data_IF_411471133567
#
_entry.id   IF_411471133567
#
_cell.length_a   1.000
_cell.length_b   1.000
_cell.length_c   1.000
_cell.angle_alpha   90.00
_cell.angle_beta   90.00
_cell.angle_gamma   90.00
#
_symmetry.space_group_name_H-M   'P 1'
#
loop_
_entity.id
_entity.type
_entity.pdbx_description
1 polymer ?
#
# COMPACT_ATOMS: atom_id res chain seq x y z
N UNK A 1 -17.65 -14.95 6.52
CA UNK A 1 -16.02 -15.64 6.80
C UNK A 1 -15.30 -13.90 7.31
N UNK A 2 -14.71 -13.97 8.28
CA UNK A 2 -13.83 -12.68 8.73
C UNK A 2 -13.05 -13.06 8.08
N UNK A 3 -12.11 -11.66 7.48
CA UNK A 3 -10.46 -11.37 6.66
C UNK A 3 -9.97 -11.02 8.08
N UNK A 4 -9.24 -12.28 8.11
CA UNK A 4 -8.21 -11.93 10.13
C UNK A 4 -7.05 -11.30 9.06
N UNK A 5 -7.52 -9.88 10.02
CA UNK A 5 -6.32 -9.02 9.72
C UNK A 5 -5.13 -9.21 10.72
N UNK A 6 -3.79 -9.77 9.74
CA UNK A 6 -2.79 -9.97 10.42
C UNK A 6 -2.27 -9.12 11.40
N UNK A 7 -1.06 -9.20 12.32
CA UNK A 7 0.20 -8.05 12.82
C UNK A 7 0.76 -7.53 11.45
N UNK A 8 0.61 -6.41 11.02
CA UNK A 8 1.58 -5.48 10.38
C UNK A 8 2.05 -3.92 10.80
N UNK A 9 2.84 -4.20 11.64
CA UNK A 9 3.14 -3.07 12.25
C UNK A 9 4.40 -1.66 11.38
N UNK A 10 3.43 -0.57 11.51
CA UNK A 10 3.75 0.62 10.62
C UNK A 10 3.43 1.44 11.13
N UNK A 11 3.86 2.16 12.66
CA UNK A 11 3.48 2.86 13.10
C UNK A 11 3.92 4.41 13.05
N UNK A 12 3.59 5.46 12.72
CA UNK A 12 4.30 6.80 12.92
C UNK A 12 5.03 6.25 11.69
N UNK A 13 5.33 5.75 10.53
CA UNK A 13 6.48 5.39 10.18
C UNK A 13 6.00 5.91 8.51
N UNK A 14 7.12 6.44 8.01
CA UNK A 14 7.11 7.06 6.26
C UNK A 14 8.09 5.28 5.71
N UNK A 15 7.18 5.09 4.73
CA UNK A 15 7.42 3.26 3.66
C UNK A 15 7.29 3.94 2.41
N UNK A 16 8.24 3.08 1.58
CA UNK A 16 8.16 3.56 0.37
C UNK A 16 6.98 2.35 -0.36
N UNK A 17 6.32 2.26 -1.33
CA UNK A 17 5.78 1.45 -2.10
C UNK A 17 6.11 0.65 -3.29
N UNK A 18 5.84 -0.46 -3.67
CA UNK A 18 5.96 -1.23 -4.85
C UNK A 18 4.78 -1.77 -5.89
N UNK A 19 5.20 -1.70 -6.62
CA UNK A 19 3.91 -2.40 -7.79
C UNK A 19 3.35 -3.57 -7.25
N UNK A 20 2.18 -4.21 -7.33
CA UNK A 20 2.24 -5.58 -6.94
C UNK A 20 3.15 -6.77 -8.45
N UNK A 21 3.21 -6.36 -9.33
CA UNK A 21 4.43 -6.80 -9.81
C UNK A 21 4.96 -6.47 -10.69
N UNK A 22 6.70 -7.00 -10.90
CA UNK A 22 7.63 -6.05 -11.05
C UNK A 22 6.75 -5.35 -12.86
N UNK A 23 5.87 -6.63 -13.55
CA UNK A 23 5.68 -5.68 -14.58
C UNK A 23 5.07 -4.56 -14.70
N UNK A 24 4.15 -4.30 -13.92
CA UNK A 24 3.24 -3.46 -13.21
C UNK A 24 3.33 -1.87 -13.28
N UNK A 25 2.93 -0.91 -14.13
CA UNK A 25 2.99 0.33 -14.19
C UNK A 25 2.08 1.31 -13.83
N UNK A 26 2.39 2.15 -13.57
CA UNK A 26 1.48 3.44 -13.43
C UNK A 26 -0.32 3.18 -14.37
N UNK A 27 0.48 2.94 -15.76
CA UNK A 27 -0.94 2.97 -16.71
C UNK A 27 -1.98 1.73 -16.33
N UNK A 28 -1.40 0.84 -15.58
CA UNK A 28 -2.24 -0.65 -15.52
C UNK A 28 -3.28 0.06 -14.78
N UNK A 29 -3.21 0.76 -13.61
CA UNK A 29 -4.40 1.26 -12.19
C UNK A 29 -4.61 2.75 -13.27
N UNK A 30 -6.29 2.98 -12.77
CA UNK A 30 -7.02 4.25 -12.74
C UNK A 30 -6.22 5.24 -11.67
N UNK A 31 -6.31 4.76 -10.44
CA UNK A 31 -5.71 5.57 -9.63
C UNK A 31 -4.08 6.45 -10.11
N UNK A 32 -3.35 5.37 -10.53
CA UNK A 32 -1.59 6.00 -10.44
C UNK A 32 -1.69 6.47 -12.27
N UNK A 33 -2.69 6.23 -13.43
CA UNK A 33 -2.45 6.91 -14.47
C UNK A 33 -2.18 8.38 -15.04
N UNK A 34 -2.67 9.11 -13.65
CA UNK A 34 -2.44 10.06 -13.86
C UNK A 34 -1.22 11.16 -13.23
N UNK A 35 -0.47 10.36 -12.52
CA UNK A 35 0.71 10.75 -11.68
C UNK A 35 1.99 10.50 -13.09
N UNK A 36 2.87 11.96 -12.77
CA UNK A 36 3.64 12.10 -13.26
C UNK A 36 4.44 11.25 -13.24
N UNK A 37 6.09 10.72 -14.38
CA UNK A 37 6.31 9.76 -14.29
C UNK A 37 7.57 9.86 -13.08
N UNK A 38 7.79 11.65 -12.38
CA UNK A 38 8.58 11.48 -11.95
C UNK A 38 8.03 11.09 -10.41
N UNK A 39 6.83 11.43 -9.68
CA UNK A 39 6.28 11.58 -8.65
C UNK A 39 6.04 9.70 -8.66
N UNK A 40 5.71 9.04 -10.11
CA UNK A 40 5.40 7.52 -9.80
C UNK A 40 7.13 6.78 -9.68
N UNK A 41 7.90 7.16 -9.75
CA UNK A 41 9.44 6.58 -9.64
C UNK A 41 9.81 7.31 -7.91
N UNK A 42 9.26 8.70 -7.43
CA UNK A 42 9.73 9.07 -5.86
C UNK A 42 8.66 8.08 -5.07
N UNK A 43 7.52 7.81 -5.22
CA UNK A 43 6.50 7.05 -4.26
C UNK A 43 7.54 5.43 -4.54
N UNK A 44 8.16 4.97 -5.19
CA UNK A 44 8.61 3.21 -5.06
C UNK A 44 10.11 3.38 -4.66
N UNK A 45 10.52 4.69 -4.77
CA UNK A 45 12.40 4.78 -4.53
C UNK A 45 12.66 5.48 -2.62
N UNK A 46 11.26 6.58 -2.50
CA UNK A 46 11.23 6.98 -1.55
C UNK A 46 10.39 6.71 -0.10
N UNK A 47 10.71 6.74 1.00
CA UNK A 47 10.05 6.75 2.22
C UNK A 47 9.08 7.85 2.14
N UNK A 48 7.64 7.97 0.92
CA UNK A 48 6.98 9.26 0.69
C UNK A 48 5.19 8.77 1.51
N UNK A 49 4.67 7.61 1.69
CA UNK A 49 4.22 6.86 2.23
C UNK A 49 3.90 7.10 4.19
N UNK A 50 2.71 7.36 4.53
CA UNK A 50 2.74 8.16 6.03
C UNK A 50 1.99 6.91 6.07
N UNK A 51 2.41 5.83 7.38
CA UNK A 51 1.77 4.87 7.81
C UNK A 51 1.49 4.67 9.61
N UNK A 52 0.27 4.97 9.88
CA UNK A 52 0.15 4.58 11.63
C UNK A 52 -0.64 3.58 11.48
N UNK A 53 -0.14 2.31 11.60
CA UNK A 53 -1.21 1.58 11.95
C UNK A 53 -0.46 -0.33 12.12
N UNK A 54 -1.39 -1.22 12.78
CA UNK A 54 -0.93 -2.35 13.53
C UNK A 54 -1.31 -3.45 12.56
N UNK A 55 -2.68 -2.89 12.04
CA UNK A 55 -3.26 -4.29 11.23
C UNK A 55 -3.03 -3.90 9.80
N UNK A 56 -2.87 -5.22 8.79
CA UNK A 56 -3.38 -4.76 7.22
C UNK A 56 -4.24 -6.53 6.70
N UNK A 57 -3.61 -6.14 5.41
CA UNK A 57 -4.51 -7.45 5.08
C UNK A 57 -2.97 -7.92 4.04
N UNK A 58 -2.49 -9.17 4.24
CA UNK A 58 -1.55 -9.29 3.20
C UNK A 58 -1.66 -9.32 1.66
N UNK A 59 -0.95 -9.44 0.74
CA UNK A 59 -1.37 -9.88 -1.14
C UNK A 59 -2.01 -11.21 -0.61
N UNK A 60 -1.32 -12.00 -0.11
CA UNK A 60 -2.11 -13.51 -0.16
C UNK A 60 -3.39 -13.89 0.35
N UNK A 61 -3.99 -12.54 1.59
CA UNK A 61 -5.11 -12.50 1.56
C UNK A 61 -5.91 -11.77 0.76
N UNK A 62 -5.40 -10.99 -0.13
CA UNK A 62 -6.18 -10.68 -1.32
C UNK A 62 -6.38 -11.69 -2.48
N UNK A 63 -5.42 -12.49 -2.14
CA UNK A 63 -5.58 -13.40 -3.74
C UNK A 63 -6.08 -14.67 -3.25
N UNK A 64 -6.34 -15.56 -1.85
CA UNK A 64 -7.09 -16.62 -1.43
C UNK A 64 -8.41 -16.26 -1.00
N UNK A 65 -8.96 -15.14 -0.84
CA UNK A 65 -10.41 -14.93 -0.49
C UNK A 65 -11.05 -14.32 -2.31
N UNK A 66 -12.06 -15.18 -2.91
CA UNK A 66 -12.75 -14.53 -3.47
C UNK A 66 -13.57 -13.84 -3.50
N UNK A 67 -13.66 -12.92 -2.60
CA UNK A 67 -14.62 -11.82 -2.54
C UNK A 67 -13.71 -10.43 -2.85
N UNK A 68 -12.52 -10.69 -2.27
CA UNK A 68 -11.49 -9.27 -2.58
C UNK A 68 -10.86 -9.18 -3.52
N UNK A 69 -10.15 -10.79 -4.06
CA UNK A 69 -10.23 -11.01 -5.51
C UNK A 69 -10.29 -10.84 -6.51
N UNK A 70 -12.10 -10.73 -6.35
CA UNK A 70 -13.20 -10.46 -7.66
C UNK A 70 -13.02 -9.13 -7.96
N UNK A 71 -12.95 -8.40 -6.11
CA UNK A 71 -13.48 -7.30 -6.28
C UNK A 71 -12.47 -5.87 -6.89
N UNK A 72 -11.63 -6.50 -6.04
CA UNK A 72 -10.10 -5.46 -6.24
C UNK A 72 -8.89 -6.23 -6.94
N UNK A 73 -8.34 -4.79 -7.40
CA UNK A 73 -6.38 -5.04 -8.19
C UNK A 73 -5.85 -4.17 -6.53
N UNK A 74 -4.48 -5.18 -6.79
CA UNK A 74 -3.75 -4.21 -5.91
C UNK A 74 -2.95 -3.79 -6.77
N UNK A 75 -3.04 -2.79 -6.28
CA UNK A 75 -2.23 -1.21 -7.37
C UNK A 75 -0.54 -1.50 -6.31
N UNK A 76 -0.29 -0.99 -4.71
CA UNK A 76 0.60 -0.97 -4.46
C UNK A 76 1.31 -1.64 -2.93
N UNK A 77 2.20 -2.23 -2.72
CA UNK A 77 2.20 -3.20 -1.45
C UNK A 77 3.49 -2.23 -1.06
N UNK A 78 3.69 -3.11 0.45
CA UNK A 78 4.62 -2.05 1.60
C UNK A 78 5.10 -2.77 2.19
N UNK A 79 6.34 -3.09 2.88
CA UNK A 79 6.76 -3.67 3.68
C UNK A 79 6.97 -3.79 5.35
N UNK A 80 6.51 -4.23 6.25
CA UNK A 80 6.25 -3.88 7.92
C UNK A 80 7.98 -3.60 8.20
N UNK A 81 8.51 -2.27 8.72
CA UNK A 81 9.57 -2.00 9.37
C UNK A 81 9.71 -2.89 10.32
N UNK A 82 9.14 -3.50 10.71
CA UNK A 82 9.25 -4.38 12.36
C UNK A 82 9.95 -5.77 11.74
N UNK A 83 8.80 -6.11 10.64
CA UNK A 83 8.96 -7.86 10.24
C UNK A 83 9.22 -8.08 8.80
N UNK A 84 9.25 -7.55 8.47
CA UNK A 84 9.79 -7.57 7.46
C UNK A 84 7.94 -8.00 5.87
N UNK A 85 6.96 -8.55 7.08
CA UNK A 85 5.95 -8.66 6.24
C UNK A 85 5.40 -7.27 5.39
N UNK A 86 5.03 -8.09 3.91
CA UNK A 86 4.09 -7.30 2.92
C UNK A 86 2.84 -6.99 3.68
N UNK A 87 2.45 -6.33 3.20
CA UNK A 87 1.25 -5.56 3.48
C UNK A 87 0.63 -4.54 2.06
N UNK A 88 -0.88 -5.10 1.91
CA UNK A 88 -1.82 -3.91 0.46
C UNK A 88 -1.54 -2.54 1.12
N UNK A 89 -0.58 -1.56 0.45
CA UNK A 89 -0.58 -0.16 0.58
C UNK A 89 -1.78 0.61 0.21
N UNK A 90 -1.75 -0.03 -1.49
CA UNK A 90 -3.11 0.56 -2.52
C UNK A 90 -4.02 -0.52 -3.19
N UNK A 91 -5.49 -0.17 -3.43
CA UNK A 91 -5.56 -1.03 -3.96
C UNK A 91 -6.90 -0.14 -5.05
N UNK A 92 -7.32 -0.62 -5.76
CA UNK A 92 -8.42 -0.22 -6.76
C UNK A 92 -9.96 -0.92 -6.63
N UNK A 93 -10.63 -0.90 -7.10
CA UNK A 93 -11.90 -1.71 -7.30
C UNK A 93 -11.86 -2.21 -8.73
N UNK A 94 -12.22 -3.15 -9.27
CA UNK A 94 -11.96 -3.16 -10.34
C UNK A 94 -12.54 -2.44 -11.35
N UNK A 95 -14.28 -2.29 -11.24
CA UNK A 95 -15.59 -2.05 -11.77
C UNK A 95 -15.89 -0.52 -11.06
N UNK A 96 -15.76 -0.25 -10.16
CA UNK A 96 -16.33 1.00 -9.30
C UNK A 96 -15.20 1.78 -9.38
N UNK A 97 -15.44 3.59 -9.28
CA UNK A 97 -14.66 3.97 -8.83
C UNK A 97 -14.13 4.28 -7.33
N UNK A 98 -13.69 3.05 -6.87
CA UNK A 98 -13.51 2.95 -4.76
C UNK A 98 -11.78 2.73 -5.12
N UNK A 99 -11.47 3.59 -4.34
CA UNK A 99 -10.39 3.43 -3.63
C UNK A 99 -9.55 3.14 -2.30
N UNK A 100 -8.47 2.05 -2.05
CA UNK A 100 -8.74 2.34 -0.66
C UNK A 100 -7.06 1.99 -0.66
N UNK A 101 -6.66 3.27 0.51
CA UNK A 101 -5.71 3.56 1.07
C UNK A 101 -5.33 2.62 2.22
N UNK A 102 -4.04 2.10 2.63
CA UNK A 102 -3.79 1.42 4.14
C UNK A 102 -2.88 2.90 4.69
N UNK A 103 -1.70 3.66 4.03
CA UNK A 103 -0.96 4.89 4.30
C UNK A 103 -2.51 5.92 4.17
N UNK A 104 -1.68 7.27 4.61
CA UNK A 104 -2.18 8.60 5.41
C UNK A 104 -2.09 9.27 3.84
N UNK A 105 -2.21 9.45 2.86
CA UNK A 105 -1.72 10.68 1.60
C UNK A 105 -1.89 12.04 2.35
N UNK A 106 -2.95 12.33 3.03
CA UNK A 106 -2.92 13.43 3.62
C UNK A 106 -2.23 14.14 5.12
N UNK A 107 -1.17 13.09 5.21
CA UNK A 107 -0.35 12.75 6.23
C UNK A 107 1.39 12.80 5.74
N UNK A 108 2.06 13.10 6.83
CA UNK A 108 3.71 12.82 6.88
C UNK A 108 3.84 12.77 8.26
N UNK A 109 4.74 11.27 8.25
CA UNK A 109 5.91 11.86 9.29
C UNK A 109 6.60 12.78 9.82
N UNK A 110 6.11 13.26 10.78
CA UNK A 110 7.45 14.53 11.19
C UNK A 110 8.91 14.05 11.58
N UNK A 111 9.82 15.00 11.32
CA UNK A 111 11.16 14.61 11.37
C UNK A 111 11.80 14.33 13.03
N UNK A 112 11.09 14.01 13.50
CA UNK A 112 10.73 13.99 15.06
C UNK A 112 10.24 12.53 15.45
N UNK A 113 9.40 11.92 14.21
CA UNK A 113 9.31 10.66 14.40
C UNK A 113 10.29 9.77 13.31
N UNK A 114 10.96 10.03 12.99
CA UNK A 114 11.70 9.13 11.97
C UNK A 114 13.37 8.47 12.76
N UNK A 115 12.98 8.95 13.97
CA UNK A 115 14.48 9.08 14.75
C UNK A 115 14.20 7.49 15.15
N UNK A 116 13.53 7.15 15.51
CA UNK A 116 13.09 5.70 16.26
C UNK A 116 13.06 4.28 15.91
N UNK A 117 13.39 4.24 14.85
CA UNK A 117 13.82 3.30 14.12
C UNK A 117 14.98 2.76 14.08
#
# INVERSE_FOLDING_TARGET
>A
RTVSGGSYWAQNVNLPVEYTSANSTKQDFRITRGLSTYLDSKLTSRNLTYNNHIHGVSPETMKNNRYLKAFYNVVYTSDSPRDGKRFVALMEAKDMPLYGFQFHPEGWASSSTQRKA
#
